data_IF_997352582940
#
_entry.id   IF_997352582940
#
_cell.length_a   1.000
_cell.length_b   1.000
_cell.length_c   1.000
_cell.angle_alpha   90.00
_cell.angle_beta   90.00
_cell.angle_gamma   90.00
#
_symmetry.space_group_name_H-M   'P 1'
#
loop_
_entity.id
_entity.type
_entity.pdbx_description
1 polymer ?
#
# COMPACT_ATOMS: atom_id res chain seq x y z
N UNK A 1 -16.33 -22.72 29.63
CA UNK A 1 -16.32 -21.41 29.82
C UNK A 1 -15.54 -20.81 28.38
N UNK A 2 -16.08 -19.98 27.49
CA UNK A 2 -15.20 -19.59 26.22
C UNK A 2 -15.19 -17.97 27.32
N UNK A 3 -13.98 -17.31 26.95
CA UNK A 3 -13.17 -16.30 26.98
C UNK A 3 -13.34 -16.00 25.80
N UNK A 4 -13.51 -14.60 25.32
CA UNK A 4 -13.23 -13.35 24.45
C UNK A 4 -12.31 -12.52 24.62
N UNK A 5 -11.42 -12.31 24.18
CA UNK A 5 -10.24 -11.07 24.56
C UNK A 5 -10.22 -10.52 23.35
N UNK A 6 -11.23 -8.92 23.66
CA UNK A 6 -10.79 -7.88 22.59
C UNK A 6 -9.89 -7.08 22.91
N UNK A 7 -8.58 -6.71 22.26
CA UNK A 7 -7.68 -5.55 22.45
C UNK A 7 -8.52 -4.52 22.42
N UNK A 8 -8.37 -3.44 23.32
CA UNK A 8 -8.54 -2.51 23.77
C UNK A 8 -8.56 -1.27 22.73
N UNK A 9 -7.71 -1.21 21.62
CA UNK A 9 -7.54 -0.75 20.53
C UNK A 9 -7.61 -1.09 19.49
N UNK A 10 -8.65 -1.72 18.68
CA UNK A 10 -8.27 -2.07 16.91
C UNK A 10 -7.59 -1.12 16.18
N UNK A 11 -6.40 -1.72 15.90
CA UNK A 11 -5.76 -0.81 15.12
C UNK A 11 -5.87 -1.32 13.82
N UNK A 12 -5.99 -0.47 13.20
CA UNK A 12 -6.64 -0.36 11.48
C UNK A 12 -5.30 -0.11 10.73
N UNK A 13 -5.25 -1.29 9.63
CA UNK A 13 -4.28 -0.89 8.32
C UNK A 13 -4.50 -1.06 7.14
N UNK A 14 -4.63 -0.80 5.87
CA UNK A 14 -4.37 -0.20 4.77
C UNK A 14 -3.75 -1.99 4.34
N UNK A 15 -4.57 -2.28 3.27
CA UNK A 15 -3.89 -3.96 3.37
C UNK A 15 -4.04 -3.59 1.43
N UNK A 16 -2.59 -4.08 0.85
CA UNK A 16 -2.20 -3.78 -0.57
C UNK A 16 -1.37 -5.41 -0.83
N UNK A 17 -1.58 -5.63 -2.50
CA UNK A 17 -1.05 -6.50 -2.57
C UNK A 17 0.73 -6.59 -2.31
N UNK A 18 1.48 -7.75 -2.18
CA UNK A 18 2.77 -7.08 -2.21
C UNK A 18 3.62 -6.96 -3.44
N UNK A 19 3.12 -6.94 -4.58
CA UNK A 19 3.94 -6.93 -5.97
C UNK A 19 3.73 -5.14 -5.95
N UNK A 20 2.58 -4.50 -5.19
CA UNK A 20 3.24 -2.95 -5.12
C UNK A 20 3.51 -2.52 -4.28
N UNK A 21 5.09 -3.38 -3.54
CA UNK A 21 6.07 -2.57 -3.08
C UNK A 21 7.19 -2.21 -4.13
N UNK A 22 7.82 -1.23 -4.25
CA UNK A 22 8.82 -0.91 -4.98
C UNK A 22 10.15 -1.35 -4.79
N UNK A 23 10.45 -0.64 -3.28
CA UNK A 23 11.77 -0.65 -2.71
C UNK A 23 11.26 -0.58 -1.00
N UNK A 24 12.10 -1.43 -0.37
CA UNK A 24 11.55 -1.12 1.19
C UNK A 24 12.45 -1.98 2.04
N UNK A 25 12.64 -2.09 3.22
CA UNK A 25 13.39 -2.91 4.32
C UNK A 25 11.72 -4.13 5.19
N UNK A 26 12.44 -3.84 6.04
CA UNK A 26 11.61 -5.15 6.97
C UNK A 26 10.31 -4.24 7.64
N UNK A 27 10.40 -2.46 7.44
CA UNK A 27 9.39 -1.75 8.48
C UNK A 27 9.01 -0.43 7.03
N UNK A 28 10.10 0.26 6.52
CA UNK A 28 9.69 1.13 5.72
C UNK A 28 9.59 0.60 3.84
N UNK A 29 9.10 1.42 3.01
CA UNK A 29 9.46 1.37 1.78
C UNK A 29 8.36 1.93 0.52
N UNK A 30 8.21 2.27 -0.61
CA UNK A 30 7.91 3.04 -1.05
C UNK A 30 6.88 2.04 -2.02
N UNK A 31 5.60 2.73 -2.59
CA UNK A 31 4.14 2.55 -3.96
C UNK A 31 4.07 3.53 -4.63
N UNK A 32 3.58 2.66 -5.75
CA UNK A 32 3.11 4.09 -6.20
C UNK A 32 1.81 4.09 -6.16
N UNK A 33 1.21 5.55 -5.68
CA UNK A 33 -0.05 5.67 -5.89
C UNK A 33 -1.16 6.45 -6.79
N UNK A 34 -1.97 6.33 -7.49
CA UNK A 34 -2.57 6.51 -8.69
C UNK A 34 -3.16 8.00 -7.95
N UNK A 35 -3.22 8.84 -8.99
CA UNK A 35 -4.18 10.41 -8.34
C UNK A 35 -5.64 10.14 -8.32
N UNK A 36 -6.49 10.69 -8.33
CA UNK A 36 -7.75 10.73 -7.80
C UNK A 36 -8.17 10.92 -9.37
N UNK A 37 -7.71 11.71 -10.22
CA UNK A 37 -8.06 11.64 -12.01
C UNK A 37 -7.43 10.30 -12.65
N UNK A 38 -6.83 9.17 -12.17
CA UNK A 38 -6.43 8.32 -12.70
C UNK A 38 -5.43 8.69 -13.82
N UNK A 39 -4.89 9.69 -13.52
CA UNK A 39 -4.04 10.00 -14.82
C UNK A 39 -2.05 9.81 -14.71
N UNK A 40 -2.55 9.96 -13.21
CA UNK A 40 -0.47 10.07 -12.86
C UNK A 40 -0.40 9.60 -11.43
N UNK A 41 1.07 8.84 -11.82
CA UNK A 41 1.50 8.06 -9.84
C UNK A 41 2.07 9.36 -9.56
N UNK A 42 1.83 8.96 -7.84
CA UNK A 42 3.45 9.38 -7.14
C UNK A 42 3.78 8.50 -6.13
N UNK A 43 4.90 8.35 -5.94
CA UNK A 43 5.76 7.78 -5.50
C UNK A 43 5.61 7.86 -3.57
N UNK A 44 4.84 7.51 -2.87
CA UNK A 44 4.80 7.23 -1.58
C UNK A 44 5.67 6.86 -0.53
N UNK A 45 5.99 7.08 0.63
CA UNK A 45 6.97 6.40 1.19
C UNK A 45 5.41 6.28 1.79
N UNK A 46 5.58 3.82 2.70
CA UNK A 46 5.04 3.96 3.29
C UNK A 46 5.59 3.05 4.66
N UNK A 47 4.66 3.13 5.82
CA UNK A 47 5.43 2.16 7.01
C UNK A 47 4.11 0.62 7.26
N UNK A 48 5.52 -0.59 6.99
CA UNK A 48 4.75 -1.71 7.00
C UNK A 48 4.45 -2.06 8.33
N UNK A 49 3.79 -2.86 8.43
CA UNK A 49 3.14 -3.57 9.41
C UNK A 49 3.55 -5.00 9.65
N UNK A 50 3.18 -5.95 8.72
CA UNK A 50 3.51 -7.03 8.62
C UNK A 50 3.01 -7.62 7.48
N UNK A 51 3.68 -8.76 6.73
CA UNK A 51 3.60 -9.59 5.96
C UNK A 51 2.64 -10.54 6.18
N UNK A 52 1.64 -10.81 5.44
CA UNK A 52 0.89 -12.19 5.31
C UNK A 52 0.25 -12.48 3.83
N UNK A 53 0.65 -14.17 3.62
CA UNK A 53 0.43 -14.65 2.42
C UNK A 53 0.97 -13.91 1.30
N UNK A 54 0.25 -13.14 0.24
CA UNK A 54 0.32 -12.55 -0.84
C UNK A 54 0.33 -10.81 -0.24
N UNK A 55 -0.03 -10.37 0.82
CA UNK A 55 -0.59 -8.89 1.13
C UNK A 55 0.08 -8.31 2.18
N UNK A 56 0.22 -7.27 2.08
CA UNK A 56 0.97 -6.44 2.68
C UNK A 56 -0.12 -5.66 3.83
N UNK A 57 -0.15 -5.56 5.14
CA UNK A 57 -0.30 -4.35 6.22
C UNK A 57 0.40 -3.31 6.60
N UNK A 58 -0.10 -2.24 6.19
CA UNK A 58 0.40 -0.92 5.85
C UNK A 58 -0.27 -0.26 6.90
N UNK A 59 0.73 0.49 7.70
CA UNK A 59 0.25 0.96 9.23
C UNK A 59 -0.20 2.78 8.86
N UNK A 60 0.93 3.28 8.15
CA UNK A 60 1.01 4.47 7.59
C UNK A 60 1.05 4.52 6.52
N UNK A 61 0.94 6.13 5.64
CA UNK A 61 1.27 6.62 4.20
C UNK A 61 0.53 5.95 2.91
N UNK A 62 -1.03 5.54 3.15
CA UNK A 62 -1.78 5.39 2.04
C UNK A 62 -3.38 5.87 2.72
N UNK A 63 -2.60 6.97 3.85
CA UNK A 63 -4.63 7.99 4.11
C UNK A 63 -4.90 8.55 2.46
N UNK A 64 -5.96 8.41 2.36
CA UNK A 64 -6.88 8.96 0.86
C UNK A 64 -6.58 8.03 -0.03
N UNK A 65 -5.59 7.23 -0.11
CA UNK A 65 -5.01 6.66 -1.35
C UNK A 65 -6.70 6.00 -1.96
N UNK A 66 -6.82 5.87 -2.77
CA UNK A 66 -7.78 4.70 -3.00
C UNK A 66 -7.35 3.67 -4.48
N UNK A 67 -5.88 3.78 -5.18
CA UNK A 67 -5.43 2.98 -5.49
C UNK A 67 -3.99 2.91 -5.50
N UNK A 68 -3.54 1.70 -5.75
CA UNK A 68 -1.89 1.77 -5.55
C UNK A 68 -1.90 0.55 -7.34
N UNK A 69 -0.24 0.94 -7.27
CA UNK A 69 -0.16 0.10 -8.83
C UNK A 69 0.38 -1.16 -8.25
N UNK A 70 -0.07 -2.24 -9.44
CA UNK A 70 -0.13 -3.60 -9.04
C UNK A 70 1.52 -4.02 -9.90
N UNK A 71 1.21 -3.91 -10.58
CA UNK A 71 2.15 -4.21 -12.18
C UNK A 71 2.86 -2.84 -13.07
N UNK A 72 4.01 -3.29 -13.73
CA UNK A 72 4.18 -1.91 -14.22
C UNK A 72 5.42 -0.95 -13.76
N UNK A 73 5.36 -1.17 -12.21
CA UNK A 73 5.95 -0.20 -11.55
C UNK A 73 7.30 -0.55 -11.61
N UNK A 74 8.58 -1.23 -12.08
CA UNK A 74 9.90 -0.47 -12.69
C UNK A 74 10.09 -0.09 -13.78
N UNK A 75 8.78 0.81 -14.38
CA UNK A 75 8.99 1.50 -15.61
C UNK A 75 8.20 3.14 -15.29
N UNK A 76 7.78 3.14 -13.87
CA UNK A 76 7.43 4.27 -13.47
C UNK A 76 8.40 5.71 -12.65
N UNK A 77 8.50 6.52 -12.70
CA UNK A 77 8.94 7.66 -11.92
C UNK A 77 7.76 8.40 -11.54
N UNK A 78 8.29 8.94 -10.46
CA UNK A 78 7.57 10.11 -9.81
C UNK A 78 6.27 11.22 -11.10
N UNK A 79 4.77 11.25 -11.13
CA UNK A 79 4.48 11.98 -12.22
C UNK A 79 3.87 11.47 -13.58
N UNK A 80 4.98 9.72 -13.47
CA UNK A 80 4.46 9.19 -14.86
C UNK A 80 3.21 9.13 -15.11
N UNK A 81 2.50 9.46 -16.10
CA UNK A 81 1.62 9.60 -16.96
C UNK A 81 0.85 7.79 -16.88
N UNK A 82 -0.27 7.42 -16.44
CA UNK A 82 -0.32 5.59 -16.69
C UNK A 82 -2.08 5.91 -17.05
N UNK A 83 -2.43 4.81 -17.42
CA UNK A 83 -3.40 4.16 -17.90
C UNK A 83 -4.04 3.21 -16.94
N UNK A 84 -5.13 3.39 -16.29
CA UNK A 84 -5.41 2.30 -15.26
C UNK A 84 -6.33 1.12 -16.13
N UNK A 85 -5.58 -0.02 -16.01
CA UNK A 85 -6.19 -1.60 -16.80
C UNK A 85 -6.93 -2.39 -15.27
N UNK A 86 -8.12 -2.57 -16.01
CA UNK A 86 -9.17 -3.29 -14.87
C UNK A 86 -9.18 -4.90 -15.80
#
# INVERSE_FOLDING_TARGET
AKVDIQPANPQSYFVIPVESLIEGDAAQGFVFAVDENRQTVRKLPIRMAYLFERHLAVSTGLEGIGQVVTEGAPYLSDGSIVQVVN
#
